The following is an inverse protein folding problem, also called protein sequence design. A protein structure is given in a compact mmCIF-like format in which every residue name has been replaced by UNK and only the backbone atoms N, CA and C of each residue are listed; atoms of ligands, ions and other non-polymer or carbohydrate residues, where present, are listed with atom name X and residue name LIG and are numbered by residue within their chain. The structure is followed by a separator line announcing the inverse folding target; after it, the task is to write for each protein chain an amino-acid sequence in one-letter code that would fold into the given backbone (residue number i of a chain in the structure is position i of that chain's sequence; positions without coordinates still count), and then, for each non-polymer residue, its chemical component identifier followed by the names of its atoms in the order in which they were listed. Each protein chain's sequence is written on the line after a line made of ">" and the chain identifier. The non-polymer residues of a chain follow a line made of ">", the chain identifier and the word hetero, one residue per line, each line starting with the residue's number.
data_IF_796081590985
#
_entry.id   IF_796081590985
#
_cell.length_a   1.000
_cell.length_b   1.000
_cell.length_c   1.000
_cell.angle_alpha   90.00
_cell.angle_beta   90.00
_cell.angle_gamma   90.00
#
_symmetry.space_group_name_H-M   'P 1'
#
loop_
_entity.id
_entity.type
_entity.pdbx_description
1 polymer ?
#
# COMPACT_ATOMS: atom_id res chain seq x y z
N UNK A 1 -11.32 -23.04 -18.45
CA UNK A 1 -10.55 -23.25 -19.17
C UNK A 1 -8.98 -23.95 -18.19
N UNK A 2 -8.38 -24.37 -19.23
CA UNK A 2 -7.28 -25.62 -18.75
C UNK A 2 -6.26 -24.34 -17.64
N UNK A 3 -5.44 -25.33 -16.61
CA UNK A 3 -5.17 -24.23 -15.88
C UNK A 3 -3.19 -23.52 -16.99
N UNK A 4 -3.14 -24.03 -17.74
CA UNK A 4 -1.63 -23.60 -18.55
C UNK A 4 -2.25 -22.11 -18.78
N UNK A 5 -3.57 -22.50 -19.51
CA UNK A 5 -4.02 -21.38 -20.54
C UNK A 5 -4.84 -19.81 -19.49
N UNK A 6 -4.74 -20.47 -18.15
CA UNK A 6 -5.05 -19.41 -17.05
C UNK A 6 -3.88 -18.97 -16.75
N UNK A 7 -2.65 -19.66 -16.58
CA UNK A 7 -1.13 -19.30 -16.16
C UNK A 7 -0.44 -18.27 -17.69
N UNK A 8 -0.89 -18.68 -18.39
CA UNK A 8 -0.74 -17.91 -20.22
C UNK A 8 -1.55 -16.15 -19.29
N UNK A 9 -2.72 -16.33 -19.57
CA UNK A 9 -3.38 -15.01 -19.34
C UNK A 9 -2.33 -14.31 -17.89
N UNK A 10 -2.45 -14.94 -16.90
CA UNK A 10 -1.78 -13.81 -15.50
C UNK A 10 -0.99 -13.42 -15.87
N UNK A 11 -0.06 -14.13 -17.26
CA UNK A 11 1.22 -13.71 -16.71
C UNK A 11 1.61 -12.72 -18.12
N UNK A 12 0.20 -11.89 -18.93
CA UNK A 12 -0.07 -10.69 -19.47
C UNK A 12 -0.62 -10.06 -18.69
N UNK A 13 -1.08 -9.66 -17.60
CA UNK A 13 -1.98 -8.87 -16.59
C UNK A 13 -1.03 -8.24 -15.82
N UNK A 14 -1.23 -7.00 -15.94
CA UNK A 14 -0.44 -5.93 -14.91
C UNK A 14 -0.52 -6.37 -13.74
N UNK A 15 0.16 -6.35 -12.17
CA UNK A 15 -0.20 -6.72 -11.21
C UNK A 15 -1.10 -6.59 -10.57
N UNK A 16 -1.82 -4.97 -10.20
CA UNK A 16 -3.16 -5.51 -9.45
C UNK A 16 -4.29 -6.53 -9.93
N UNK A 17 -4.14 -6.64 -11.35
CA UNK A 17 -5.30 -7.78 -11.46
C UNK A 17 -4.81 -9.38 -10.80
N UNK A 18 -3.85 -9.81 -11.26
CA UNK A 18 -2.92 -10.77 -10.79
C UNK A 18 -3.59 -11.06 -9.36
N UNK A 19 -3.22 -9.61 -8.27
CA UNK A 19 -3.73 -9.72 -6.98
C UNK A 19 -5.57 -9.48 -6.71
N UNK A 20 -5.78 -8.99 -7.29
CA UNK A 20 -7.00 -9.41 -7.13
C UNK A 20 -7.73 -10.53 -7.63
N UNK A 21 -7.24 -11.25 -8.38
CA UNK A 21 -7.50 -12.19 -8.88
C UNK A 21 -7.38 -13.42 -7.18
N UNK A 22 -5.99 -13.65 -6.97
CA UNK A 22 -5.97 -14.15 -5.83
C UNK A 22 -6.95 -13.89 -4.40
N UNK A 23 -7.41 -12.54 -4.56
CA UNK A 23 -8.39 -12.32 -3.29
C UNK A 23 -9.98 -12.94 -3.69
N UNK A 24 -10.41 -12.81 -5.05
CA UNK A 24 -11.87 -13.67 -5.04
C UNK A 24 -11.79 -14.68 -5.76
N UNK A 25 -10.66 -16.02 -6.00
CA UNK A 25 -10.79 -16.95 -6.54
C UNK A 25 -10.13 -18.16 -5.99
N UNK A 26 -10.30 -19.11 -5.01
CA UNK A 26 -9.30 -20.62 -4.37
C UNK A 26 -8.66 -20.74 -5.48
N UNK A 27 -8.63 -20.88 -6.72
CA UNK A 27 -8.04 -21.81 -7.47
C UNK A 27 -7.07 -20.09 -8.07
N UNK A 28 -7.45 -18.79 -8.53
CA UNK A 28 -6.41 -18.18 -8.86
C UNK A 28 -5.33 -17.53 -7.46
N UNK A 29 -5.80 -17.97 -6.29
CA UNK A 29 -4.65 -18.04 -4.94
C UNK A 29 -3.73 -18.85 -4.73
N UNK A 30 -4.42 -20.02 -5.74
CA UNK A 30 -3.12 -21.62 -5.45
C UNK A 30 -2.16 -20.84 -6.98
N UNK A 31 -2.52 -20.23 -8.17
CA UNK A 31 -1.63 -19.98 -9.20
C UNK A 31 -0.99 -19.45 -9.41
N UNK A 32 -1.88 -17.98 -9.03
CA UNK A 32 -0.98 -16.62 -9.07
C UNK A 32 0.44 -16.16 -7.98
N UNK A 33 1.70 -16.44 -8.35
CA UNK A 33 2.38 -16.02 -7.20
C UNK A 33 2.22 -15.01 -6.58
N UNK A 34 2.29 -14.76 -5.41
CA UNK A 34 2.35 -13.58 -4.56
C UNK A 34 3.79 -12.81 -5.20
N UNK A 35 3.42 -11.38 -5.47
CA UNK A 35 4.46 -10.57 -5.83
C UNK A 35 5.32 -10.18 -4.92
N UNK A 36 6.67 -9.97 -4.94
CA UNK A 36 8.16 -9.26 -4.23
C UNK A 36 7.76 -8.12 -4.49
N UNK A 37 8.39 -7.72 -2.68
CA UNK A 37 8.53 -6.16 -2.55
C UNK A 37 9.18 -5.52 -3.77
N UNK A 38 9.99 -5.69 -4.33
CA UNK A 38 11.25 -5.90 -5.71
C UNK A 38 10.08 -5.57 -7.12
N UNK A 39 9.66 -6.75 -7.12
CA UNK A 39 8.58 -6.05 -8.26
C UNK A 39 7.41 -5.55 -7.99
N UNK A 40 6.79 -5.33 -6.55
CA UNK A 40 5.74 -4.17 -6.61
C UNK A 40 7.09 -2.57 -6.73
N UNK A 41 7.60 -2.74 -6.47
CA UNK A 41 8.34 -1.17 -6.30
C UNK A 41 8.71 -0.65 -7.95
N UNK A 42 9.44 -1.71 -8.54
CA UNK A 42 9.24 -1.83 -10.34
C UNK A 42 7.86 -0.91 -10.87
N UNK A 43 6.82 -2.00 -10.56
CA UNK A 43 5.52 -1.75 -11.15
C UNK A 43 5.03 -0.65 -10.31
N UNK A 44 5.43 -0.01 -9.48
CA UNK A 44 5.23 1.50 -9.33
C UNK A 44 5.93 2.47 -9.47
N UNK A 45 6.56 2.35 -10.40
CA UNK A 45 7.39 3.46 -11.58
C UNK A 45 6.52 3.47 -12.82
N UNK A 46 6.13 2.77 -13.09
CA UNK A 46 5.09 2.66 -14.21
C UNK A 46 4.24 3.78 -14.36
N UNK A 47 3.61 4.41 -15.67
CA UNK A 47 2.64 4.91 -15.69
C UNK A 47 1.59 4.92 -14.80
N UNK A 48 0.95 3.33 -15.25
CA UNK A 48 -0.47 3.23 -14.68
C UNK A 48 -0.84 3.47 -13.15
N UNK A 49 0.55 2.93 -12.15
CA UNK A 49 0.40 2.67 -11.12
C UNK A 49 0.97 4.57 -10.31
N UNK A 50 1.49 5.75 -11.24
CA UNK A 50 1.52 7.57 -10.86
C UNK A 50 0.11 7.35 -10.99
N UNK A 51 -0.32 7.65 -12.19
CA UNK A 51 -1.94 7.85 -12.46
C UNK A 51 -2.84 7.67 -11.69
N UNK A 52 -2.80 6.14 -10.95
CA UNK A 52 -3.91 5.37 -10.05
C UNK A 52 -3.01 5.98 -8.69
N UNK A 53 -2.26 6.79 -8.71
CA UNK A 53 -1.76 7.07 -6.87
C UNK A 53 -1.11 5.50 -6.76
N UNK A 54 -0.69 4.86 -6.72
CA UNK A 54 -0.68 3.74 -6.17
C UNK A 54 1.05 3.64 -5.40
N UNK A 55 1.05 3.55 -4.14
CA UNK A 55 2.51 3.35 -3.60
C UNK A 55 2.52 1.60 -3.01
N UNK A 56 4.04 1.07 -3.04
CA UNK A 56 3.86 -0.44 -2.47
C UNK A 56 4.21 0.15 -0.40
N UNK A 57 3.54 -0.17 -0.15
CA UNK A 57 3.90 -1.13 1.44
C UNK A 57 4.33 -2.32 1.35
N UNK A 58 5.84 -2.04 2.22
CA UNK A 58 6.45 -2.93 2.39
C UNK A 58 5.87 -4.20 3.10
N UNK A 59 5.70 -4.07 4.46
CA UNK A 59 4.88 -4.95 5.28
C UNK A 59 3.89 -6.09 4.67
N UNK A 60 2.86 -5.28 3.94
CA UNK A 60 1.93 -6.25 3.51
C UNK A 60 2.06 -6.57 1.88
N UNK A 61 2.94 -6.11 1.62
CA UNK A 61 3.50 -6.27 0.47
C UNK A 61 2.31 -6.50 -0.96
N UNK A 62 1.60 -4.85 -1.09
CA UNK A 62 0.31 -5.11 -1.67
C UNK A 62 0.51 -3.21 -2.18
N UNK A 63 0.06 -2.88 -3.47
CA UNK A 63 0.17 -1.76 -3.78
C UNK A 63 -1.48 -1.14 -3.40
N UNK A 64 -1.41 0.07 -2.32
CA UNK A 64 -2.12 0.90 -1.53
C UNK A 64 -2.14 1.90 -2.18
N UNK A 65 -2.91 3.24 -2.35
CA UNK A 65 -3.54 4.55 -2.65
C UNK A 65 -2.42 5.55 -1.59
N UNK A 66 -1.89 6.32 -2.09
CA UNK A 66 -1.16 7.69 -2.15
C UNK A 66 -1.67 7.90 -0.74
N UNK A 67 -3.01 8.06 -0.25
CA UNK A 67 -3.77 8.86 0.61
C UNK A 67 -3.61 7.67 1.77
N UNK A 68 -3.09 6.05 1.56
CA UNK A 68 -3.32 4.93 2.87
C UNK A 68 -1.47 5.42 3.60
N UNK A 69 -0.79 6.44 3.22
CA UNK A 69 0.20 6.36 3.57
C UNK A 69 0.27 7.82 4.40
N UNK A 70 1.42 8.20 5.56
CA UNK A 70 1.61 9.20 5.83
C UNK A 70 2.47 10.36 4.48
N UNK A 71 2.19 11.59 4.39
CA UNK A 71 2.91 12.68 3.62
C UNK A 71 4.45 12.30 3.68
N UNK A 72 4.58 12.11 4.73
CA UNK A 72 6.43 11.87 5.04
C UNK A 72 6.83 11.07 4.29
N UNK A 73 5.98 9.59 3.90
CA UNK A 73 5.97 8.35 3.23
C UNK A 73 5.95 8.51 2.00
N UNK A 74 5.94 9.58 1.55
CA UNK A 74 5.31 10.06 -0.11
C UNK A 74 6.50 10.81 -0.63
N UNK A 75 7.07 11.90 0.06
CA UNK A 75 8.04 12.83 -0.38
C UNK A 75 9.23 12.36 -0.22
N UNK A 76 10.67 12.96 -1.01
CA UNK A 76 12.01 12.84 -0.43
C UNK A 76 12.63 11.61 -0.89
N UNK A 77 12.96 11.14 -0.11
CA UNK A 77 14.00 9.77 0.09
C UNK A 77 12.73 8.74 -0.22
N UNK A 78 11.40 8.64 0.62
CA UNK A 78 10.24 7.82 0.20
C UNK A 78 9.44 7.45 -1.40
N UNK A 79 9.94 9.08 -1.79
CA UNK A 79 9.43 9.06 -3.19
C UNK A 79 9.43 7.74 -3.90
N UNK A 80 8.63 7.52 -4.95
CA UNK A 80 8.87 6.36 -5.97
C UNK A 80 10.18 6.32 -6.50
N UNK A 81 10.70 4.92 -6.76
CA UNK A 81 12.25 4.71 -7.40
C UNK A 81 13.60 5.36 -6.68
N UNK A 82 12.98 6.05 -5.32
CA UNK A 82 14.05 6.41 -4.29
C UNK A 82 14.36 5.41 -3.23
N UNK A 83 15.83 5.68 -2.60
CA UNK A 83 16.06 4.70 -1.50
C UNK A 83 15.56 3.96 -0.33
N UNK A 84 14.47 5.04 0.25
CA UNK A 84 13.98 4.49 1.00
C UNK A 84 12.48 4.24 1.06
N UNK A 85 12.17 4.53 -0.30
CA UNK A 85 10.84 3.96 -0.95
C UNK A 85 10.44 2.34 -0.98
N UNK A 86 11.53 1.40 -0.40
CA UNK A 86 11.20 0.11 0.48
C UNK A 86 10.89 -0.12 1.58
N UNK A 87 11.12 0.99 1.92
CA UNK A 87 10.62 1.12 3.60
C UNK A 87 9.42 1.62 4.26
N UNK A 88 8.62 2.28 3.02
CA UNK A 88 7.33 2.79 3.09
C UNK A 88 6.16 1.85 3.66
N UNK A 89 5.85 2.27 4.78
CA UNK A 89 4.40 1.67 5.53
C UNK A 89 3.36 1.93 5.43
N UNK A 90 2.16 1.83 4.99
CA UNK A 90 1.17 2.17 5.09
C UNK A 90 0.43 2.05 6.39
N UNK A 91 -0.54 3.37 6.81
CA UNK A 91 -0.68 3.89 7.78
C UNK A 91 -1.56 2.79 8.81
N UNK A 92 -2.43 1.25 7.85
CA UNK A 92 -2.25 0.35 8.85
C UNK A 92 -1.65 -0.37 9.11
N UNK A 93 -0.59 -0.56 8.59
CA UNK A 93 0.69 -1.52 8.69
C UNK A 93 1.19 -0.87 9.91
N UNK A 94 1.77 0.22 9.96
CA UNK A 94 2.21 1.13 10.98
C UNK A 94 1.80 1.12 12.43
N UNK A 95 0.20 1.11 12.28
CA UNK A 95 -0.58 1.50 13.44
C UNK A 95 -0.30 -0.68 14.35
N UNK A 96 -0.43 -1.83 13.12
CA UNK A 96 -0.63 -2.69 13.52
C UNK A 96 1.17 -3.00 14.46
N UNK A 97 2.52 -2.42 13.74
CA UNK A 97 3.59 -2.85 13.93
C UNK A 97 3.79 -1.36 15.02
N UNK A 98 3.35 -1.37 15.99
CA UNK A 98 3.14 0.10 16.98
C UNK A 98 4.72 1.14 16.35
N UNK A 99 4.55 1.36 15.14
CA UNK A 99 5.30 2.36 14.77
C UNK A 99 4.99 3.81 14.69
N UNK A 100 3.54 4.18 15.28
CA UNK A 100 2.60 5.37 15.34
C UNK A 100 2.23 5.07 16.93
N UNK A 101 2.98 5.70 18.06
CA UNK A 101 2.21 5.46 19.28
C UNK A 101 0.95 6.68 18.94
N UNK A 102 0.16 5.68 20.30
CA UNK A 102 -1.07 6.70 20.74
C UNK A 102 -0.94 7.86 20.56
N UNK A 103 -1.32 8.97 19.63
CA UNK A 103 -1.50 10.52 20.00
C UNK A 103 -0.52 10.87 19.21
N UNK A 104 0.14 10.44 18.27
CA UNK A 104 0.85 10.27 17.32
C UNK A 104 0.27 11.44 16.45
N UNK A 105 0.56 12.36 15.74
CA UNK A 105 0.39 13.28 14.98
C UNK A 105 0.88 13.34 13.81
N UNK A 106 -0.13 13.47 12.30
CA UNK A 106 0.81 12.48 11.20
C UNK A 106 -0.15 13.65 10.13
N UNK A 107 0.77 13.90 8.64
CA UNK A 107 -0.13 14.79 7.66
C UNK A 107 -0.34 13.25 6.84
N UNK A 108 -2.03 13.41 6.17
CA UNK A 108 -2.22 12.37 5.32
C UNK A 108 -2.77 13.50 4.16
N UNK A 109 -2.86 13.29 3.12
CA UNK A 109 -3.17 14.06 2.03
C UNK A 109 -3.18 15.59 2.39
N UNK A 110 -2.43 16.41 2.94
CA UNK A 110 -2.02 17.08 3.20
C UNK A 110 -3.17 17.69 4.71
N UNK A 111 -3.38 16.58 5.50
CA UNK A 111 -4.19 16.95 6.70
C UNK A 111 -4.26 16.38 7.57
N UNK A 112 -4.26 16.97 9.17
CA UNK A 112 -3.64 16.72 10.09
C UNK A 112 -4.39 15.64 10.64
N UNK A 113 -3.80 14.39 10.71
CA UNK A 113 -4.83 13.29 11.25
C UNK A 113 -3.68 13.23 12.78
N UNK A 114 -4.37 12.26 13.92
CA UNK A 114 -4.10 11.58 15.15
C UNK A 114 -4.58 10.27 15.41
N UNK A 115 -3.36 9.91 16.01
CA UNK A 115 -3.62 8.22 16.26
C UNK A 115 -4.15 8.70 18.01
N UNK A 116 -5.66 7.74 17.61
CA UNK A 116 -6.57 8.07 18.71
C UNK A 116 -5.79 7.66 20.31
N UNK A 117 -6.37 8.44 21.25
CA UNK A 117 -5.70 7.79 22.29
C UNK A 117 -6.22 6.64 22.70
N UNK A 118 -7.70 6.44 22.87
CA UNK A 118 -8.85 5.23 23.23
C UNK A 118 -8.18 4.03 21.91
N UNK A 119 -8.79 4.00 20.57
CA UNK A 119 -8.75 3.68 19.98
C UNK A 119 -7.40 2.79 18.98
N UNK A 120 -6.39 3.66 19.38
CA UNK A 120 -5.15 3.05 18.26
C UNK A 120 -5.58 3.30 16.94
N UNK A 121 -6.86 4.08 16.46
CA UNK A 121 -7.22 4.59 15.15
C UNK A 121 -6.73 5.83 14.86
N UNK A 122 -6.14 5.70 13.28
CA UNK A 122 -5.54 6.66 12.57
C UNK A 122 -6.83 7.53 12.58
N UNK A 123 -7.42 8.96 12.96
CA UNK A 123 -8.45 10.06 12.77
C UNK A 123 -7.91 11.33 12.31
N UNK A 124 -9.22 11.88 11.03
CA UNK A 124 -8.61 13.17 10.99
C UNK A 124 -8.65 14.56 12.29
N UNK A 125 -8.05 14.87 12.58
CA UNK A 125 -7.75 15.62 13.20
C UNK A 125 -8.98 16.75 13.17
N UNK A 126 -10.70 16.39 13.44
CA UNK A 126 -11.37 17.57 13.43
C UNK A 126 -11.40 17.99 14.38
N UNK A 127 -10.99 19.36 14.85
CA UNK A 127 -11.23 20.05 16.17
C UNK A 127 -12.15 20.11 17.05
N UNK A 128 -12.51 19.53 17.81
CA UNK A 128 -13.68 19.95 18.82
C UNK A 128 -13.16 20.04 19.87
N UNK A 129 -12.80 21.39 19.76
CA UNK A 129 -12.50 22.12 20.97
C UNK A 129 -13.75 22.38 21.73
N UNK A 130 -13.82 21.14 22.65
CA UNK A 130 -14.83 21.76 24.18
C UNK A 130 -14.64 22.62 24.69
#
# INVERSE_FOLDING_TARGET
>A
LPTEMHLEIISHLSIPSPQRLQQTSRHFCSLVKRPTLRTLLEEESLPWAREQQYLTCSECVKFRKRSSFADDMTVGEYSPGCLKASQRMCIWCALQNDKFPLGTLMRVGGRTHVVCLQCGRCRSEIGTKG
#
